data_IF_539292031359
#
_entry.id   IF_539292031359
#
_cell.length_a   1.000
_cell.length_b   1.000
_cell.length_c   1.000
_cell.angle_alpha   90.00
_cell.angle_beta   90.00
_cell.angle_gamma   90.00
#
_symmetry.space_group_name_H-M   'P 1'
#
loop_
_entity.id
_entity.type
_entity.pdbx_description
1 polymer ?
#
# COMPACT_ATOMS: atom_id res chain seq x y z
N UNK A 1 -10.76 16.32 16.43
CA UNK A 1 -11.70 17.00 16.86
C UNK A 1 -13.09 15.88 16.68
N UNK A 2 -13.67 15.54 18.25
CA UNK A 2 -14.81 14.48 18.26
C UNK A 2 -16.28 15.12 17.50
N UNK A 3 -16.10 15.02 16.37
CA UNK A 3 -17.59 15.49 15.21
C UNK A 3 -19.01 14.51 16.73
N UNK A 4 -19.50 15.69 17.31
CA UNK A 4 -20.91 15.33 17.90
C UNK A 4 -21.07 13.80 18.40
N UNK A 5 -20.03 12.58 19.16
CA UNK A 5 -20.04 11.64 19.45
C UNK A 5 -20.06 10.61 18.45
N UNK A 6 -20.15 10.66 16.99
CA UNK A 6 -20.17 9.70 16.14
C UNK A 6 -18.45 9.18 15.32
N UNK A 7 -18.23 8.18 15.57
CA UNK A 7 -17.25 7.54 15.16
C UNK A 7 -16.99 7.77 13.53
N UNK A 8 -15.92 8.07 13.11
CA UNK A 8 -15.45 8.47 11.47
C UNK A 8 -14.58 7.39 11.14
N UNK A 9 -14.94 6.59 10.16
CA UNK A 9 -14.74 5.85 9.16
C UNK A 9 -14.10 5.98 8.18
N UNK A 10 -12.96 6.04 7.68
CA UNK A 10 -11.85 5.89 6.43
C UNK A 10 -12.14 4.26 6.05
N UNK A 11 -12.83 4.16 4.63
CA UNK A 11 -12.83 2.92 3.85
C UNK A 11 -12.08 3.03 2.97
N UNK A 12 -11.67 4.01 2.43
CA UNK A 12 -10.79 3.54 1.33
C UNK A 12 -8.99 4.56 1.61
N UNK A 13 -8.27 4.16 2.91
CA UNK A 13 -7.29 5.32 3.47
C UNK A 13 -5.88 4.39 2.53
N UNK A 14 -5.19 5.20 1.49
CA UNK A 14 -4.08 5.16 1.48
C UNK A 14 -2.65 4.97 2.04
N UNK A 15 -1.81 3.88 2.08
CA UNK A 15 -0.31 3.74 3.23
C UNK A 15 0.41 3.69 2.20
N UNK A 16 1.74 4.67 2.76
CA UNK A 16 2.89 4.35 1.92
C UNK A 16 3.72 2.96 2.46
N UNK A 17 3.97 2.05 1.78
CA UNK A 17 4.62 0.99 1.61
C UNK A 17 6.22 1.24 1.50
N UNK A 18 7.20 0.60 2.17
CA UNK A 18 8.28 0.35 2.76
C UNK A 18 8.83 -0.11 1.06
N UNK A 19 10.31 0.73 1.16
CA UNK A 19 10.82 0.05 -0.05
C UNK A 19 11.43 -1.65 -0.29
N UNK A 20 11.67 -2.36 0.77
CA UNK A 20 12.18 -3.35 1.17
C UNK A 20 11.19 -4.19 1.24
N UNK A 21 9.89 -3.23 1.53
CA UNK A 21 8.61 -4.62 1.80
C UNK A 21 8.84 -6.22 1.11
N UNK A 22 8.70 -6.35 -0.51
CA UNK A 22 9.13 -7.88 -1.15
C UNK A 22 10.52 -8.08 -0.86
N UNK A 23 11.68 -7.63 -0.33
CA UNK A 23 12.75 -8.47 -0.03
C UNK A 23 12.64 -9.05 1.45
N UNK A 24 11.89 -8.80 2.63
CA UNK A 24 11.32 -8.59 3.50
C UNK A 24 10.48 -9.95 3.73
N UNK A 25 9.60 -9.68 2.76
CA UNK A 25 8.32 -11.07 2.98
C UNK A 25 8.06 -11.61 1.74
N UNK A 26 8.30 -11.76 0.76
CA UNK A 26 8.78 -12.74 0.10
C UNK A 26 8.98 -13.63 0.11
N UNK A 27 8.10 -15.24 -0.12
CA UNK A 27 8.92 -16.32 0.26
C UNK A 27 10.84 -16.92 -0.84
N UNK A 28 11.28 -17.27 0.03
CA UNK A 28 12.69 -17.76 -0.30
C UNK A 28 12.62 -17.91 -1.84
N UNK A 29 11.99 -18.82 -2.45
CA UNK A 29 12.33 -19.56 -3.65
C UNK A 29 12.07 -18.25 -4.55
N UNK A 30 10.82 -17.63 -4.17
CA UNK A 30 10.65 -16.12 -5.05
C UNK A 30 11.26 -14.77 -4.84
N UNK A 31 12.06 -14.74 -4.05
CA UNK A 31 12.99 -13.48 -3.93
C UNK A 31 13.67 -12.61 -4.71
N UNK A 32 14.19 -13.41 -5.45
CA UNK A 32 15.22 -13.20 -6.67
C UNK A 32 13.61 -12.93 -7.78
N UNK A 33 12.99 -13.02 -7.85
CA UNK A 33 11.98 -12.42 -8.61
C UNK A 33 11.02 -11.67 -8.25
N UNK A 34 11.02 -11.02 -7.11
CA UNK A 34 10.50 -10.13 -6.25
C UNK A 34 10.55 -8.99 -6.70
N UNK A 35 9.72 -7.93 -6.90
CA UNK A 35 10.03 -6.68 -7.51
C UNK A 35 10.73 -5.74 -5.91
N UNK A 36 11.21 -4.81 -5.91
CA UNK A 36 11.92 -3.94 -4.79
C UNK A 36 11.67 -2.37 -5.22
N UNK A 37 11.03 -1.62 -3.77
CA UNK A 37 11.17 -0.31 -3.81
C UNK A 37 12.46 0.56 -4.19
N UNK A 38 12.04 1.41 -4.81
CA UNK A 38 13.35 2.50 -4.87
C UNK A 38 12.76 3.90 -4.40
N UNK A 39 13.13 4.70 -3.84
CA UNK A 39 12.55 6.08 -3.34
C UNK A 39 13.11 6.90 -4.35
N UNK A 40 12.52 7.58 -4.83
CA UNK A 40 12.97 9.18 -5.45
C UNK A 40 13.36 10.16 -4.91
N UNK A 41 14.25 11.09 -4.72
CA UNK A 41 14.40 12.31 -4.46
C UNK A 41 12.91 13.06 -3.60
N UNK A 42 11.41 12.60 -3.46
CA UNK A 42 10.77 13.16 -3.02
C UNK A 42 10.47 11.79 -2.05
N UNK A 43 10.20 11.07 -1.06
CA UNK A 43 10.38 10.34 0.23
C UNK A 43 9.09 9.63 -0.14
N UNK A 44 7.78 10.23 -0.82
CA UNK A 44 6.40 10.20 -0.49
C UNK A 44 6.26 9.27 -2.54
N UNK A 45 7.33 9.39 -3.14
CA UNK A 45 7.43 8.96 -4.23
C UNK A 45 8.13 7.29 -4.63
N UNK A 46 7.67 6.32 -4.37
CA UNK A 46 8.24 4.95 -4.43
C UNK A 46 7.74 4.30 -5.91
N UNK A 47 8.94 4.03 -6.02
CA UNK A 47 8.96 3.54 -7.53
C UNK A 47 8.76 2.11 -7.36
N UNK A 48 8.27 0.72 -7.80
CA UNK A 48 8.40 -0.68 -8.17
C UNK A 48 9.38 -0.78 -8.88
N UNK A 49 10.58 -1.45 -9.17
CA UNK A 49 11.27 -2.08 -10.07
C UNK A 49 11.35 -3.39 -10.32
N UNK A 50 10.72 -4.48 -11.29
CA UNK A 50 11.07 -5.74 -11.39
C UNK A 50 11.84 -5.81 -11.62
N UNK A 51 12.78 -7.56 -11.87
CA UNK A 51 13.74 -7.82 -11.89
C UNK A 51 14.54 -7.56 -13.48
N UNK A 52 13.62 -7.52 -14.35
CA UNK A 52 13.55 -7.53 -15.95
C UNK A 52 13.91 -6.19 -16.20
N UNK A 53 13.56 -4.78 -15.23
CA UNK A 53 13.77 -3.76 -15.35
C UNK A 53 12.99 -2.69 -15.49
N UNK A 54 11.77 -3.29 -15.72
CA UNK A 54 10.54 -2.80 -15.64
C UNK A 54 10.22 -1.89 -14.52
N UNK A 55 9.55 -1.02 -14.67
CA UNK A 55 9.32 0.26 -13.44
C UNK A 55 8.14 0.09 -13.51
N UNK A 56 6.97 0.35 -11.93
CA UNK A 56 6.23 0.44 -11.86
C UNK A 56 5.89 1.17 -10.33
N UNK A 57 4.67 1.92 -10.58
CA UNK A 57 4.54 2.45 -9.48
C UNK A 57 4.19 3.83 -9.56
N UNK A 58 3.67 5.13 -8.99
CA UNK A 58 2.92 6.19 -8.75
C UNK A 58 3.62 6.62 -10.29
N UNK A 59 2.34 7.37 -11.15
CA UNK A 59 2.73 7.66 -12.47
C UNK A 59 3.69 9.10 -11.91
N UNK A 60 4.61 8.98 -12.47
CA UNK A 60 5.95 9.87 -11.94
C UNK A 60 5.36 11.33 -12.54
N UNK A 61 4.93 12.46 -11.97
CA UNK A 61 4.78 13.72 -12.77
C UNK A 61 6.09 14.16 -13.03
N UNK A 62 6.28 13.96 -14.35
CA UNK A 62 7.13 14.88 -15.44
C UNK A 62 6.71 16.02 -15.12
N UNK A 63 7.14 16.82 -14.32
CA UNK A 63 6.97 18.72 -14.23
C UNK A 63 7.34 19.25 -15.36
N UNK A 64 7.52 19.09 -16.18
CA UNK A 64 7.44 19.42 -17.54
C UNK A 64 6.64 19.29 -18.34
N UNK A 65 5.60 18.44 -18.45
CA UNK A 65 4.23 17.72 -19.03
C UNK A 65 3.26 18.66 -18.66
N UNK A 66 3.27 19.81 -17.88
CA UNK A 66 2.06 20.30 -17.10
C UNK A 66 0.60 20.20 -16.88
N UNK A 67 0.37 18.62 -17.02
CA UNK A 67 -1.05 18.17 -16.65
C UNK A 67 -1.32 18.85 -15.34
N UNK A 68 -2.37 18.55 -15.16
CA UNK A 68 -3.10 18.80 -13.28
C UNK A 68 -2.38 17.52 -12.73
N UNK A 69 -2.11 17.64 -11.41
CA UNK A 69 -1.85 16.89 -10.70
C UNK A 69 -2.79 16.00 -9.67
N UNK A 70 -2.90 14.62 -11.10
CA UNK A 70 -3.79 13.54 -10.26
C UNK A 70 -3.65 13.04 -8.84
N UNK A 71 -2.68 12.91 -8.84
CA UNK A 71 -2.36 12.08 -7.03
C UNK A 71 -2.75 13.35 -6.11
N UNK A 72 -2.81 14.01 -5.85
CA UNK A 72 -2.85 15.27 -4.85
C UNK A 72 -3.80 16.29 -4.71
N UNK A 73 -4.57 16.34 -6.22
CA UNK A 73 -5.64 17.41 -5.87
C UNK A 73 -5.20 18.93 -5.61
N UNK A 74 -5.85 19.66 -5.42
CA UNK A 74 -5.29 20.98 -4.84
C UNK A 74 -5.22 21.19 -3.59
N UNK A 75 -4.67 19.96 -3.15
CA UNK A 75 -4.27 20.01 -1.31
C UNK A 75 -2.69 19.22 -1.55
N UNK A 76 -1.99 19.22 -2.54
CA UNK A 76 -1.23 18.42 -2.68
C UNK A 76 -0.13 19.07 -2.01
N UNK A 77 0.03 20.53 -2.40
CA UNK A 77 1.50 21.25 -1.82
C UNK A 77 0.74 21.85 -0.31
N UNK A 78 -0.14 21.63 0.10
CA UNK A 78 -0.79 21.86 1.87
C UNK A 78 -0.38 20.85 2.24
N UNK A 79 -0.70 19.57 1.67
CA UNK A 79 -0.54 18.11 2.72
C UNK A 79 1.17 17.96 2.73
N UNK A 80 2.09 18.40 1.89
CA UNK A 80 3.32 18.41 1.46
C UNK A 80 4.20 19.10 3.07
N UNK A 81 2.92 20.38 3.57
CA UNK A 81 3.69 21.10 4.16
C UNK A 81 3.17 20.67 5.90
N UNK A 82 1.76 19.96 5.61
CA UNK A 82 0.82 19.66 6.63
C UNK A 82 1.79 18.44 7.32
N UNK A 83 2.16 17.03 6.66
CA UNK A 83 2.67 16.13 6.47
C UNK A 83 3.67 16.20 6.70
N UNK A 84 4.95 16.44 6.48
CA UNK A 84 6.53 16.77 6.27
C UNK A 84 7.10 16.13 7.54
N UNK A 85 6.65 16.44 8.70
CA UNK A 85 7.79 15.48 10.08
C UNK A 85 7.14 14.08 9.50
N UNK A 86 5.72 13.59 9.19
CA UNK A 86 5.37 12.13 9.18
C UNK A 86 6.45 11.62 7.64
N UNK A 87 6.25 12.16 6.46
CA UNK A 87 7.13 11.77 5.84
C UNK A 87 8.62 11.64 6.32
N UNK A 88 9.07 12.47 6.77
CA UNK A 88 10.86 12.61 6.98
C UNK A 88 10.88 11.37 7.65
N UNK A 89 9.50 10.68 8.62
CA UNK A 89 9.62 9.79 9.51
C UNK A 89 9.14 8.25 9.13
N UNK A 90 9.31 8.18 7.73
CA UNK A 90 8.90 7.26 6.88
C UNK A 90 7.33 6.48 6.86
N UNK A 91 6.71 7.18 7.73
CA UNK A 91 5.14 6.74 7.53
C UNK A 91 4.68 5.23 7.78
N UNK A 92 5.17 4.61 9.17
CA UNK A 92 5.17 4.05 9.48
C UNK A 92 3.85 3.92 10.31
N UNK A 93 3.29 2.35 11.38
CA UNK A 93 2.01 2.48 11.50
C UNK A 93 1.50 3.96 12.73
N UNK A 94 2.67 3.61 14.04
CA UNK A 94 2.35 4.39 14.14
C UNK A 94 2.25 6.03 14.21
N UNK A 95 3.12 6.45 13.16
CA UNK A 95 3.28 7.75 12.22
C UNK A 95 1.66 8.05 11.55
N UNK A 96 1.17 6.52 11.38
CA UNK A 96 -0.16 6.47 9.98
C UNK A 96 -0.94 7.25 11.59
N UNK A 97 -0.91 6.67 12.66
CA UNK A 97 -2.09 6.91 13.69
C UNK A 97 -1.93 8.35 14.14
N UNK A 98 -0.90 8.83 14.18
CA UNK A 98 -0.72 10.37 14.37
C UNK A 98 -1.41 11.07 13.69
N UNK A 99 -1.04 10.68 12.20
CA UNK A 99 -2.41 11.47 11.29
C UNK A 99 -4.20 11.28 11.24
N UNK A 100 -4.33 10.14 11.70
CA UNK A 100 -5.48 9.52 11.49
C UNK A 100 -5.90 10.32 12.66
N UNK A 101 -4.96 10.52 14.02
CA UNK A 101 -5.20 11.33 14.94
C UNK A 101 -5.92 13.06 14.93
N UNK A 102 -4.88 13.28 13.83
CA UNK A 102 -5.28 14.98 13.37
C UNK A 102 -6.34 14.74 12.56
N UNK A 103 -6.62 14.19 11.60
CA UNK A 103 -7.84 14.22 10.96
C UNK A 103 -9.11 13.85 11.49
N UNK A 104 -8.61 13.11 12.78
CA UNK A 104 -10.03 13.08 13.18
C UNK A 104 -10.69 10.99 12.87
N UNK A 105 -10.27 10.46 12.36
CA UNK A 105 -10.57 9.26 11.90
C UNK A 105 -10.48 8.19 12.70
N UNK A 106 -11.41 7.74 13.43
CA UNK A 106 -11.12 6.39 14.18
C UNK A 106 -10.71 5.26 13.74
N UNK A 107 -11.59 5.00 12.63
CA UNK A 107 -11.28 3.58 12.03
C UNK A 107 -10.72 3.84 10.17
N UNK A 108 -9.74 3.26 10.26
CA UNK A 108 -9.65 3.14 8.47
C UNK A 108 -9.03 1.94 8.39
N UNK A 109 -9.56 1.35 7.00
CA UNK A 109 -9.28 0.83 5.68
C UNK A 109 -8.15 0.99 5.26
N UNK A 110 -6.82 -0.05 5.27
CA UNK A 110 -5.65 0.46 4.58
C UNK A 110 -5.56 -0.08 3.50
N UNK A 111 -5.67 0.69 2.11
CA UNK A 111 -5.09 -0.49 0.88
C UNK A 111 -3.99 0.69 0.43
N UNK A 112 -3.42 -0.11 -1.10
CA UNK A 112 -2.05 0.10 -1.22
C UNK A 112 -1.87 1.73 -2.20
N UNK A 113 -0.30 1.68 -2.06
CA UNK A 113 -0.53 3.67 -2.62
C UNK A 113 0.78 2.97 -3.62
N UNK A 114 2.19 2.78 -3.54
CA UNK A 114 2.87 2.32 -4.83
C UNK A 114 2.37 1.01 -5.01
N UNK A 115 1.93 -0.06 -4.54
CA UNK A 115 1.48 -1.79 -4.71
C UNK A 115 0.40 -1.42 -5.54
N UNK A 116 -0.23 -0.63 -5.39
CA UNK A 116 -2.05 -0.61 -6.40
C UNK A 116 -1.84 -0.68 -7.75
N UNK A 117 -1.14 -1.21 -8.40
CA UNK A 117 -0.51 -1.93 -9.62
C UNK A 117 0.37 -3.25 -9.42
N UNK A 118 1.02 -3.15 -8.36
CA UNK A 118 1.59 -4.43 -8.39
C UNK A 118 1.08 -5.69 -7.63
N UNK A 119 0.99 -6.78 -7.77
CA UNK A 119 1.36 -7.62 -9.32
C UNK A 119 0.01 -7.13 -10.84
N UNK A 120 -0.87 -6.95 -10.11
CA UNK A 120 -1.87 -7.09 -10.71
C UNK A 120 -2.20 -5.96 -12.16
N UNK A 121 -1.43 -5.07 -12.40
CA UNK A 121 -0.72 -4.40 -13.58
C UNK A 121 0.17 -4.63 -14.78
N UNK A 122 0.58 -6.01 -14.46
CA UNK A 122 1.66 -6.31 -15.03
C UNK A 122 1.60 -7.90 -15.65
N UNK A 123 1.38 -7.47 -16.73
CA UNK A 123 0.91 -8.46 -17.90
C UNK A 123 2.06 -9.11 -18.22
N UNK A 124 1.67 -10.43 -18.24
CA UNK A 124 1.76 -11.70 -18.46
C UNK A 124 3.19 -12.29 -17.24
N UNK A 125 2.64 -11.72 -16.10
CA UNK A 125 3.35 -12.30 -15.00
C UNK A 125 2.92 -13.95 -14.87
N UNK A 126 3.96 -14.42 -14.22
CA UNK A 126 3.18 -15.91 -13.29
C UNK A 126 2.57 -15.93 -12.94
N UNK A 127 1.49 -17.02 -12.50
CA UNK A 127 0.30 -17.03 -11.66
C UNK A 127 0.64 -16.78 -10.27
N UNK A 128 1.75 -18.18 -9.91
CA UNK A 128 2.74 -18.06 -8.97
C UNK A 128 3.39 -16.95 -7.74
N UNK A 129 4.21 -16.47 -8.96
CA UNK A 129 5.13 -14.99 -8.72
C UNK A 129 4.10 -13.83 -8.03
N UNK A 130 2.95 -14.22 -9.20
CA UNK A 130 1.91 -12.91 -8.90
C UNK A 130 1.19 -13.29 -7.77
N UNK A 131 0.60 -14.47 -6.88
CA UNK A 131 0.62 -14.68 -5.74
C UNK A 131 1.53 -14.79 -4.41
N UNK A 132 2.69 -14.74 -4.61
CA UNK A 132 3.68 -14.54 -3.67
C UNK A 132 3.46 -12.65 -3.82
N UNK A 133 3.80 -12.36 -4.57
CA UNK A 133 3.75 -10.96 -4.23
C UNK A 133 2.69 -10.30 -3.60
N UNK A 134 1.34 -10.97 -3.84
CA UNK A 134 0.35 -10.45 -3.05
C UNK A 134 0.72 -10.94 -1.34
N UNK A 135 0.90 -12.11 -1.18
CA UNK A 135 1.01 -12.43 0.18
C UNK A 135 2.15 -11.89 0.75
N UNK A 136 3.07 -11.55 0.29
CA UNK A 136 4.02 -10.77 0.81
C UNK A 136 3.67 -9.19 1.01
N UNK A 137 2.72 -8.99 0.29
CA UNK A 137 2.00 -7.51 0.48
C UNK A 137 0.86 -7.69 1.43
N UNK A 138 0.92 -8.85 1.91
CA UNK A 138 -0.60 -8.71 2.90
C UNK A 138 0.03 -9.45 4.11
N UNK A 139 1.01 -9.99 4.21
CA UNK A 139 1.77 -10.51 5.44
C UNK A 139 2.02 -8.69 6.20
N UNK A 140 2.94 -8.00 5.42
CA UNK A 140 3.53 -6.69 6.09
C UNK A 140 2.26 -6.01 6.52
N UNK A 141 0.90 -6.04 5.41
CA UNK A 141 0.33 -4.75 5.91
C UNK A 141 -0.28 -5.71 6.97
N UNK A 142 -0.87 -6.60 7.70
CA UNK A 142 -1.20 -7.62 9.06
C UNK A 142 -0.28 -7.21 10.09
N UNK A 143 1.30 -7.16 9.78
CA UNK A 143 1.68 -6.89 10.46
C UNK A 143 1.70 -5.08 11.31
N UNK A 144 1.75 -4.29 9.80
CA UNK A 144 1.40 -2.91 9.87
C UNK A 144 0.41 -2.30 11.01
N UNK A 145 -0.71 -3.26 10.72
CA UNK A 145 -2.27 -2.77 11.36
C UNK A 145 -1.78 -3.59 12.58
N UNK A 146 -1.12 -4.13 12.78
CA UNK A 146 -1.33 -5.04 14.63
C UNK A 146 -0.66 -3.55 15.61
N UNK A 147 -0.16 -2.38 15.01
CA UNK A 147 0.22 -1.68 15.97
C UNK A 147 -1.16 -0.99 16.54
N UNK A 148 -2.35 -1.00 15.82
CA UNK A 148 -4.01 -0.83 16.35
C UNK A 148 -4.51 -1.89 15.62
N UNK A 149 -4.93 -2.92 15.69
CA UNK A 149 -5.96 -3.35 14.88
C UNK A 149 -6.92 -3.03 14.92
N UNK A 150 -7.58 -2.27 16.31
CA UNK A 150 -9.11 -2.28 16.57
C UNK A 150 -9.53 -0.49 15.35
N UNK A 151 -8.06 0.01 15.07
CA UNK A 151 -8.22 1.25 14.03
C UNK A 151 -7.90 1.03 12.87
N UNK A 152 -6.60 -0.16 12.89
CA UNK A 152 -6.47 -0.08 11.54
C UNK A 152 -6.80 -1.58 10.76
N UNK A 153 -7.57 -1.75 9.64
CA UNK A 153 -8.00 -2.21 8.54
C UNK A 153 -7.10 -3.18 7.82
N UNK A 154 -7.06 -4.52 7.70
CA UNK A 154 -6.39 -5.39 6.38
C UNK A 154 -7.49 -5.04 5.17
N UNK A 155 -6.55 -4.33 4.20
CA UNK A 155 -7.65 -4.46 2.50
C UNK A 155 -6.92 -5.29 1.81
N UNK A 156 -7.13 -6.88 1.84
CA UNK A 156 -6.22 -7.74 1.20
C UNK A 156 -5.97 -7.68 -0.50
N UNK A 157 -4.74 -7.86 -0.96
CA UNK A 157 -4.44 -7.75 -2.14
C UNK A 157 -4.35 -8.79 -2.88
N UNK A 158 -5.47 -9.48 -3.73
CA UNK A 158 -5.29 -10.68 -4.44
C UNK A 158 -4.57 -11.07 -5.86
N UNK A 159 -3.90 -12.38 -6.15
CA UNK A 159 -3.54 -12.22 -7.63
C UNK A 159 -4.71 -12.85 -8.75
N UNK A 160 -4.45 -11.70 -9.48
CA UNK A 160 -5.70 -11.79 -10.45
C UNK A 160 -5.03 -12.59 -11.91
N UNK A 161 -3.90 -13.01 -11.80
CA UNK A 161 -3.67 -14.03 -12.73
C UNK A 161 -3.33 -15.29 -12.67
N UNK A 162 -3.66 -15.68 -11.45
CA UNK A 162 -4.52 -16.69 -11.02
C UNK A 162 -5.61 -17.14 -9.96
N UNK A 163 -6.75 -17.08 -11.15
CA UNK A 163 -8.03 -17.63 -9.98
C UNK A 163 -7.99 -18.40 -8.55
N UNK A 164 -7.22 -19.58 -9.18
CA UNK A 164 -7.39 -20.73 -7.58
C UNK A 164 -6.83 -19.61 -7.13
N UNK A 165 -5.43 -19.25 -6.95
CA UNK A 165 -4.60 -18.31 -6.09
C UNK A 165 -5.48 -17.51 -5.16
N UNK A 166 -6.14 -16.59 -6.17
CA UNK A 166 -6.65 -15.45 -5.34
C UNK A 166 -7.75 -15.89 -5.06
N UNK A 167 -8.59 -16.63 -4.82
CA UNK A 167 -9.35 -17.77 -3.97
C UNK A 167 -8.80 -18.42 -2.40
N UNK A 168 -7.53 -18.61 -2.95
CA UNK A 168 -6.97 -19.54 -1.65
C UNK A 168 -6.13 -18.03 -0.63
N UNK A 169 -6.15 -17.09 -1.37
CA UNK A 169 -5.23 -16.12 -0.94
C UNK A 169 -6.14 -15.30 -0.31
N UNK A 170 -7.62 -14.39 -0.71
CA UNK A 170 -8.90 -14.42 0.05
C UNK A 170 -9.00 -14.62 1.34
N UNK A 171 -9.70 -16.44 0.72
CA UNK A 171 -9.66 -17.19 2.47
C UNK A 171 -8.72 -17.35 3.37
N UNK A 172 -7.43 -17.04 2.96
CA UNK A 172 -6.13 -17.32 3.80
C UNK A 172 -6.24 -15.52 4.54
N UNK A 173 -6.53 -14.26 3.67
CA UNK A 173 -6.20 -13.40 4.20
C UNK A 173 -7.36 -13.27 5.37
N UNK A 174 -8.39 -13.80 4.88
CA UNK A 174 -9.74 -13.51 5.88
C UNK A 174 -9.46 -14.44 7.19
N UNK A 175 -9.02 -15.23 7.35
CA UNK A 175 -8.82 -16.30 8.22
C UNK A 175 -7.94 -15.99 9.28
N UNK A 176 -6.86 -15.76 8.51
CA UNK A 176 -5.44 -15.56 9.43
C UNK A 176 -4.95 -14.44 9.51
N UNK A 177 -5.29 -13.20 8.64
CA UNK A 177 -4.70 -12.01 9.06
C UNK A 177 -6.41 -11.07 9.31
N UNK A 178 -7.23 -11.48 9.08
CA UNK A 178 -8.29 -10.66 9.63
C UNK A 178 -9.46 -9.44 8.93
N UNK A 179 -8.66 -9.62 7.46
CA UNK A 179 -9.04 -9.13 6.67
C UNK A 179 -10.41 -8.17 6.30
N UNK A 180 -10.90 -7.02 5.90
CA UNK A 180 -12.25 -6.92 6.33
C UNK A 180 -12.72 -6.58 4.63
N UNK A 181 -11.66 -6.29 3.80
CA UNK A 181 -11.79 -6.02 2.57
C UNK A 181 -10.62 -6.61 1.55
N UNK A 182 -10.82 -7.17 0.15
CA UNK A 182 -10.09 -7.17 -0.53
C UNK A 182 -9.58 -5.80 -1.79
N UNK A 183 -8.44 -6.09 -2.41
CA UNK A 183 -8.16 -4.92 -3.10
C UNK A 183 -7.73 -5.75 -4.39
N UNK A 184 -8.41 -5.20 -5.51
CA UNK A 184 -8.68 -6.51 -7.02
C UNK A 184 -8.75 -5.07 -8.09
N UNK A 185 -7.67 -5.38 -8.88
CA UNK A 185 -7.46 -4.19 -9.95
C UNK A 185 -7.54 -4.79 -11.72
#
# INVERSE_FOLDING_TARGET
MVRKGFKVMDSDMHIMEPPDLWQQYTEPEFKHLAPRGVLSDNVRDLRTVHPDGRIWGAVIRDPSAGGPNISGGHNYERNQITYRDHSERGWMAEVQLEAMDMEGIDVAVMYPTACLYVPNGIDGIDGQLSAAVCRAYNNWLYDFCQESPARMKVAAMLPQHDQKEAVREARRAKRELGAVAVHMR
#
